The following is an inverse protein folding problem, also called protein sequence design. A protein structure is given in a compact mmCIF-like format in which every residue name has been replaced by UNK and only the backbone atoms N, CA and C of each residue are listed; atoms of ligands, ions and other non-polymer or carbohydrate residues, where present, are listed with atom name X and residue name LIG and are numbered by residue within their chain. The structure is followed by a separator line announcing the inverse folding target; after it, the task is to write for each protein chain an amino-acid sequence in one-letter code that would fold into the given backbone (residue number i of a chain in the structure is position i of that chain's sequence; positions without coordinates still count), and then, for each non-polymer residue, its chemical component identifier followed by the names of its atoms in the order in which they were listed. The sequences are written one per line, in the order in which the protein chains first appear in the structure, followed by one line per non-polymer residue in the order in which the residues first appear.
data_IF_251236367358
#
_entry.id   IF_251236367358
#
_cell.length_a   1.000
_cell.length_b   1.000
_cell.length_c   1.000
_cell.angle_alpha   90.00
_cell.angle_beta   90.00
_cell.angle_gamma   90.00
#
_symmetry.space_group_name_H-M   'P 1'
#
loop_
_entity.id
_entity.type
_entity.pdbx_description
1 polymer ?
#
# COMPACT_ATOMS: atom_id res chain seq x y z
N UNK A 1 7.17 22.09 -24.33
CA UNK A 1 5.61 22.62 -23.55
C UNK A 1 5.46 21.84 -22.51
N UNK A 2 5.44 22.60 -21.69
CA UNK A 2 5.26 22.38 -20.26
C UNK A 2 4.17 22.96 -19.68
N UNK A 3 3.21 21.82 -19.38
CA UNK A 3 1.93 22.13 -19.04
C UNK A 3 1.80 21.81 -17.23
N UNK A 4 1.92 23.36 -17.19
CA UNK A 4 1.88 23.53 -15.39
C UNK A 4 0.79 22.88 -14.90
N UNK A 5 0.66 22.33 -14.17
CA UNK A 5 -0.16 21.41 -13.60
C UNK A 5 -1.09 22.25 -12.28
N UNK A 6 -1.94 22.90 -12.68
CA UNK A 6 -2.45 24.09 -11.56
C UNK A 6 -3.00 23.28 -10.86
N UNK A 7 -2.95 23.01 -9.40
CA UNK A 7 -3.16 22.87 -7.97
C UNK A 7 -4.76 22.80 -8.25
N UNK A 8 -5.18 23.41 -8.77
CA UNK A 8 -6.99 23.79 -8.70
C UNK A 8 -7.73 22.16 -9.44
N UNK A 9 -6.93 21.48 -10.67
CA UNK A 9 -7.52 20.77 -11.19
C UNK A 9 -7.00 19.02 -10.25
N UNK A 10 -6.26 19.10 -9.38
CA UNK A 10 -5.77 18.14 -8.21
C UNK A 10 -7.16 18.18 -7.17
N UNK A 11 -7.88 19.11 -6.48
CA UNK A 11 -8.96 19.15 -5.93
C UNK A 11 -10.03 18.77 -6.05
N UNK A 12 -10.57 19.08 -7.71
CA UNK A 12 -11.64 18.47 -8.49
C UNK A 12 -12.11 16.46 -8.57
N UNK A 13 -10.65 16.17 -8.41
CA UNK A 13 -10.58 14.86 -8.57
C UNK A 13 -10.65 13.93 -7.51
N UNK A 14 -10.28 14.59 -5.97
CA UNK A 14 -10.59 14.48 -4.27
C UNK A 14 -12.30 14.18 -4.42
N UNK A 15 -12.44 15.22 -4.74
CA UNK A 15 -13.91 15.58 -4.55
C UNK A 15 -15.04 14.39 -4.77
N UNK A 16 -15.00 13.39 -5.95
CA UNK A 16 -15.78 12.77 -6.36
C UNK A 16 -15.17 11.12 -5.74
N UNK A 17 -14.19 11.29 -4.59
CA UNK A 17 -14.30 9.39 -3.78
C UNK A 17 -14.99 9.74 -2.81
N UNK A 18 -16.26 8.99 -2.56
CA UNK A 18 -17.29 8.09 -1.40
C UNK A 18 -16.05 8.37 -0.13
N UNK A 19 -15.13 8.33 -0.18
CA UNK A 19 -14.96 7.64 0.75
C UNK A 19 -13.95 9.14 1.74
N UNK A 20 -14.08 10.61 0.74
CA UNK A 20 -13.64 11.39 1.83
C UNK A 20 -14.63 12.47 1.89
N UNK A 21 -15.90 12.40 2.02
CA UNK A 21 -17.00 13.10 2.23
C UNK A 21 -16.56 13.75 3.69
N UNK A 22 -16.21 14.66 3.83
CA UNK A 22 -15.99 15.61 5.02
C UNK A 22 -17.19 15.53 6.01
N UNK A 23 -17.12 14.91 7.10
CA UNK A 23 -17.93 14.32 8.52
C UNK A 23 -18.59 16.45 8.66
N UNK A 24 -19.55 16.97 8.24
CA UNK A 24 -19.66 18.14 8.79
C UNK A 24 -19.18 19.14 8.83
N UNK A 25 -18.20 20.03 8.58
CA UNK A 25 -17.26 21.08 9.45
C UNK A 25 -17.88 21.44 10.28
N UNK A 26 -18.18 21.47 11.87
CA UNK A 26 -17.86 21.83 12.79
C UNK A 26 -17.10 22.43 13.07
N UNK A 27 -17.09 23.99 12.59
CA UNK A 27 -17.01 25.65 13.14
C UNK A 27 -15.39 25.51 13.88
N UNK A 28 -14.13 24.68 12.80
CA UNK A 28 -12.80 25.20 13.30
C UNK A 28 -12.47 26.50 12.79
N UNK A 29 -13.21 27.56 14.11
CA UNK A 29 -12.41 28.99 13.80
C UNK A 29 -11.36 29.38 14.18
N UNK A 30 -10.72 29.97 12.98
CA UNK A 30 -9.70 30.00 12.71
C UNK A 30 -9.00 31.02 14.01
N UNK A 31 -8.21 30.64 14.93
CA UNK A 31 -7.63 31.34 16.09
C UNK A 31 -6.09 32.11 15.05
N UNK A 32 -6.36 33.09 15.16
CA UNK A 32 -5.35 33.66 14.66
C UNK A 32 -4.40 34.35 15.92
N UNK A 33 -3.23 33.63 16.35
CA UNK A 33 -2.54 34.44 17.82
C UNK A 33 -2.41 35.61 17.60
N UNK A 34 -3.04 36.96 18.07
CA UNK A 34 -1.91 37.98 18.34
C UNK A 34 -2.09 37.88 19.81
N UNK A 35 -0.25 38.27 20.55
CA UNK A 35 -0.10 38.55 21.63
C UNK A 35 -0.19 40.03 21.72
N UNK A 36 -0.94 40.32 22.34
CA UNK A 36 -1.31 41.28 23.83
C UNK A 36 -1.72 41.35 25.02
N UNK A 37 -0.35 41.27 26.10
CA UNK A 37 -0.98 41.41 27.18
C UNK A 37 -2.40 42.34 27.89
N UNK A 38 -2.90 41.92 28.97
CA UNK A 38 -3.50 42.22 29.94
C UNK A 38 -4.42 40.80 30.62
N UNK A 39 -4.42 40.44 32.11
CA UNK A 39 -5.09 40.53 33.14
C UNK A 39 -6.17 39.60 33.11
N UNK A 40 -5.93 38.11 33.31
CA UNK A 40 -6.59 36.85 33.55
C UNK A 40 -7.06 36.84 35.43
N UNK A 41 -7.98 37.98 35.09
CA UNK A 41 -9.26 37.96 36.24
C UNK A 41 -10.31 37.31 35.46
N UNK A 42 -10.56 36.04 35.57
CA UNK A 42 -11.82 35.48 35.46
C UNK A 42 -11.84 34.09 34.81
N UNK A 43 -11.34 33.40 36.03
CA UNK A 43 -11.93 31.99 36.25
C UNK A 43 -13.10 32.22 36.88
N UNK A 44 -14.38 32.11 36.23
CA UNK A 44 -15.86 31.98 36.80
C UNK A 44 -16.02 30.84 37.47
N UNK A 45 -16.53 30.70 38.14
CA UNK A 45 -17.07 30.21 39.40
C UNK A 45 -17.17 28.71 38.79
N UNK A 46 -17.25 28.17 38.17
CA UNK A 46 -17.42 26.30 37.57
C UNK A 46 -16.83 25.15 38.33
N UNK A 47 -17.38 25.59 39.32
CA UNK A 47 -17.38 24.51 40.70
C UNK A 47 -17.89 23.47 40.90
N UNK A 48 -17.96 22.40 39.81
CA UNK A 48 -18.53 21.30 39.87
C UNK A 48 -18.38 20.86 40.99
N UNK A 49 -19.76 20.65 41.53
CA UNK A 49 -19.55 20.04 43.37
C UNK A 49 -19.02 18.69 43.36
N UNK A 50 -18.04 18.82 44.13
CA UNK A 50 -16.89 17.74 44.24
C UNK A 50 -17.37 16.35 44.75
N UNK A 51 -17.11 15.44 44.60
CA UNK A 51 -17.88 13.97 44.95
C UNK A 51 -17.32 13.78 46.48
N UNK A 52 -18.28 13.69 47.96
CA UNK A 52 -17.83 13.25 48.93
C UNK A 52 -16.64 12.50 49.09
N UNK A 53 -15.98 12.90 50.09
CA UNK A 53 -14.74 11.38 50.33
C UNK A 53 -13.26 11.48 50.63
N UNK A 54 -12.97 13.28 49.61
CA UNK A 54 -11.46 13.14 49.13
C UNK A 54 -11.21 14.48 49.97
N UNK A 55 -10.23 14.17 51.27
CA UNK A 55 -9.56 15.22 52.09
C UNK A 55 -8.35 15.52 51.27
N UNK A 56 -8.18 16.72 51.67
CA UNK A 56 -7.36 17.69 50.80
C UNK A 56 -5.88 17.42 51.35
N UNK A 57 -4.84 16.26 50.77
CA UNK A 57 -3.94 16.18 51.12
C UNK A 57 -2.81 17.34 51.35
N UNK A 58 -2.92 18.04 52.58
CA UNK A 58 -1.92 18.54 53.04
C UNK A 58 -0.50 18.61 52.02
N UNK A 59 0.07 19.91 51.89
CA UNK A 59 1.29 20.00 51.43
C UNK A 59 2.60 19.84 52.23
N UNK A 60 2.64 18.43 52.08
CA UNK A 60 4.05 17.42 52.96
C UNK A 60 5.22 17.28 52.03
N UNK A 61 6.35 18.74 52.55
CA UNK A 61 7.58 18.04 52.27
C UNK A 61 8.41 17.19 50.96
N UNK A 62 8.81 17.91 50.83
CA UNK A 62 10.38 17.17 49.53
C UNK A 62 10.64 16.05 50.16
N UNK A 63 10.90 15.16 49.75
CA UNK A 63 11.86 13.61 49.85
C UNK A 63 12.01 13.44 48.13
N UNK A 64 12.99 13.89 47.92
CA UNK A 64 13.53 13.11 46.59
C UNK A 64 13.16 12.01 45.77
N UNK A 65 12.20 11.93 44.75
CA UNK A 65 12.39 10.89 44.25
C UNK A 65 13.37 11.51 42.92
N UNK A 66 14.22 10.75 42.78
CA UNK A 66 14.74 10.88 41.74
C UNK A 66 14.58 9.29 40.96
N UNK A 67 13.55 9.21 40.52
CA UNK A 67 12.57 8.23 40.17
C UNK A 67 12.29 9.27 38.52
N UNK A 68 13.51 9.25 37.40
CA UNK A 68 13.61 9.69 36.25
C UNK A 68 13.09 8.32 35.77
N UNK A 69 12.05 8.61 35.14
CA UNK A 69 11.55 7.25 34.42
C UNK A 69 11.94 8.31 33.00
N UNK A 70 13.27 7.62 32.53
CA UNK A 70 14.06 7.96 31.60
C UNK A 70 13.43 6.54 30.16
N UNK A 71 12.00 7.20 30.09
CA UNK A 71 11.94 6.16 29.03
C UNK A 71 12.08 6.87 28.11
N UNK A 72 13.39 6.40 27.58
CA UNK A 72 14.03 7.33 26.70
C UNK A 72 13.60 6.27 25.14
N UNK A 73 12.86 6.02 24.84
CA UNK A 73 12.57 5.46 23.34
C UNK A 73 13.22 6.46 22.42
N UNK A 74 14.49 6.01 22.07
CA UNK A 74 15.34 6.49 21.22
C UNK A 74 14.90 6.75 19.45
N UNK A 75 14.29 7.93 19.72
CA UNK A 75 13.28 8.39 18.22
C UNK A 75 14.00 7.79 17.25
N UNK A 76 15.10 8.06 16.77
CA UNK A 76 16.19 7.33 16.29
C UNK A 76 15.49 5.71 15.69
N UNK A 77 15.99 5.09 16.70
CA UNK A 77 15.52 3.73 16.95
C UNK A 77 14.01 3.02 16.33
N UNK A 78 13.49 3.54 16.75
CA UNK A 78 11.71 3.18 16.24
C UNK A 78 11.63 3.92 15.13
N UNK A 79 11.99 5.13 14.68
CA UNK A 79 12.08 5.47 13.03
C UNK A 79 12.94 4.28 11.79
N UNK A 80 13.97 4.00 12.64
CA UNK A 80 14.51 2.71 11.38
C UNK A 80 14.13 1.03 11.81
N UNK A 81 13.51 1.19 12.99
CA UNK A 81 13.03 0.24 13.03
C UNK A 81 11.63 -0.21 11.75
N UNK A 82 10.89 1.08 11.77
CA UNK A 82 9.90 1.07 11.08
C UNK A 82 9.96 1.33 9.63
N UNK A 83 10.82 1.93 8.98
CA UNK A 83 11.85 1.83 7.69
C UNK A 83 12.56 0.48 7.27
N UNK A 84 13.15 -0.32 7.97
CA UNK A 84 13.09 -1.92 8.01
C UNK A 84 11.69 -2.33 8.18
N UNK A 85 10.94 -2.48 8.45
CA UNK A 85 9.24 -3.07 8.68
C UNK A 85 8.88 -2.91 7.25
N UNK A 86 8.83 -1.58 6.85
CA UNK A 86 8.50 -1.25 5.21
C UNK A 86 8.95 -1.83 4.50
N UNK A 87 10.22 -1.77 4.01
CA UNK A 87 11.12 -2.02 3.15
C UNK A 87 11.24 -4.06 3.38
N UNK A 88 11.02 -4.65 4.59
CA UNK A 88 10.52 -6.04 4.53
C UNK A 88 8.85 -6.36 3.70
N UNK A 89 8.15 -5.37 4.29
CA UNK A 89 6.96 -5.43 3.73
C UNK A 89 6.73 -5.17 2.00
N UNK A 90 7.40 -4.55 1.96
CA UNK A 90 7.80 -4.22 0.34
C UNK A 90 8.32 -5.02 -0.70
N UNK A 91 9.11 -5.70 0.32
CA UNK A 91 10.23 -6.50 -0.51
C UNK A 91 9.36 -7.85 -0.65
N UNK A 92 8.96 -8.38 0.38
CA UNK A 92 7.55 -9.63 0.25
C UNK A 92 6.68 -9.23 -0.72
N UNK A 93 6.16 -8.46 -0.61
CA UNK A 93 5.12 -7.88 -2.13
C UNK A 93 5.67 -8.18 -3.26
N UNK A 94 6.85 -7.44 -3.76
CA UNK A 94 8.00 -7.29 -4.81
C UNK A 94 7.53 -9.59 -5.47
N UNK A 95 8.44 -9.80 -4.37
CA UNK A 95 8.48 -11.38 -4.31
C UNK A 95 6.93 -12.25 -4.93
N UNK A 96 5.83 -11.97 -3.83
CA UNK A 96 4.87 -12.57 -4.77
C UNK A 96 4.20 -12.32 -6.28
N UNK A 97 4.34 -10.89 -6.32
CA UNK A 97 4.02 -10.10 -7.48
C UNK A 97 5.28 -10.61 -8.45
N UNK A 98 6.14 -11.19 -8.33
CA UNK A 98 7.31 -11.71 -8.93
C UNK A 98 7.11 -13.38 -9.08
N UNK A 99 6.61 -13.55 -8.75
CA UNK A 99 6.29 -15.26 -8.43
C UNK A 99 4.74 -15.27 -9.19
N UNK A 100 4.07 -14.77 -9.15
CA UNK A 100 2.46 -15.02 -9.72
C UNK A 100 2.95 -14.54 -11.49
N UNK A 101 3.43 -13.33 -11.72
CA UNK A 101 4.22 -13.24 -12.75
C UNK A 101 4.94 -14.40 -13.37
N UNK A 102 5.36 -15.49 -12.73
CA UNK A 102 6.75 -16.61 -13.29
C UNK A 102 5.86 -17.56 -13.28
N UNK A 103 4.90 -17.69 -12.99
CA UNK A 103 3.53 -18.56 -12.86
C UNK A 103 2.87 -18.49 -14.32
N UNK A 104 2.70 -17.14 -14.37
CA UNK A 104 1.43 -16.91 -15.68
C UNK A 104 2.71 -17.55 -16.91
N UNK A 105 3.64 -16.88 -16.65
CA UNK A 105 4.58 -16.96 -17.88
C UNK A 105 4.69 -18.39 -18.26
N UNK A 106 5.22 -19.24 -17.30
CA UNK A 106 4.94 -20.34 -17.24
C UNK A 106 3.33 -21.60 -17.79
N UNK A 107 2.86 -20.85 -17.01
CA UNK A 107 1.32 -21.14 -17.65
C UNK A 107 1.17 -21.11 -19.35
N UNK A 108 0.88 -19.47 -19.86
CA UNK A 108 1.05 -19.25 -21.12
C UNK A 108 2.13 -20.15 -21.81
N UNK A 109 3.28 -20.23 -21.90
CA UNK A 109 3.79 -21.17 -22.28
C UNK A 109 3.62 -22.70 -22.31
N UNK A 110 3.08 -23.17 -21.10
CA UNK A 110 2.49 -24.51 -21.71
C UNK A 110 1.31 -25.17 -21.98
N UNK A 111 0.61 -23.83 -22.46
CA UNK A 111 -0.82 -23.90 -23.70
C UNK A 111 -0.29 -23.45 -24.86
N UNK A 112 1.03 -22.57 -25.01
CA UNK A 112 1.04 -22.65 -26.46
C UNK A 112 1.82 -23.90 -26.57
N UNK A 113 2.26 -24.65 -25.86
CA UNK A 113 3.12 -25.72 -26.16
C UNK A 113 2.06 -27.14 -26.34
N UNK A 114 0.78 -26.94 -25.93
CA UNK A 114 -0.09 -27.64 -25.93
C UNK A 114 -0.68 -27.57 -27.22
N UNK A 115 -1.06 -26.41 -27.38
CA UNK A 115 -1.70 -26.13 -28.72
C UNK A 115 -0.73 -26.26 -30.02
N UNK A 116 0.27 -26.20 -29.82
CA UNK A 116 1.30 -26.41 -30.85
C UNK A 116 1.32 -28.10 -31.03
N UNK A 117 1.47 -28.61 -30.03
CA UNK A 117 0.95 -29.83 -29.32
C UNK A 117 -0.29 -30.90 -30.47
N UNK A 118 -1.61 -29.95 -30.34
CA UNK A 118 -2.45 -30.32 -31.41
C UNK A 118 -2.19 -30.43 -32.35
N UNK A 119 -1.75 -29.12 -33.09
CA UNK A 119 -1.21 -29.19 -34.60
C UNK A 119 -0.82 -30.38 -35.13
N UNK A 120 0.38 -31.04 -34.59
CA UNK A 120 0.84 -32.11 -34.92
C UNK A 120 -0.79 -34.08 -34.98
N UNK A 121 -1.21 -33.09 -34.55
CA UNK A 121 -2.63 -34.78 -34.62
C UNK A 121 -3.64 -34.23 -36.19
N UNK A 122 -3.00 -33.02 -36.61
CA UNK A 122 -3.86 -32.96 -37.75
C UNK A 122 -4.22 -33.62 -38.45
N UNK A 123 -4.80 -34.20 -38.94
CA UNK A 123 -4.94 -35.52 -40.34
C UNK A 123 -4.89 -34.45 -42.09
N UNK A 124 -4.05 -34.62 -42.43
CA UNK A 124 -3.66 -33.71 -43.46
C UNK A 124 -4.57 -34.97 -44.58
N UNK A 125 -4.90 -35.83 -44.88
CA UNK A 125 -5.71 -36.58 -45.72
C UNK A 125 -6.45 -36.35 -46.07
N UNK A 126 -7.07 -36.23 -47.93
CA UNK A 126 -8.18 -35.59 -48.38
C UNK A 126 -8.00 -33.84 -48.19
N UNK A 127 -7.25 -33.07 -47.85
CA UNK A 127 -7.39 -32.10 -47.89
C UNK A 127 -6.22 -31.72 -49.52
N UNK A 128 -6.38 -30.11 -49.51
CA UNK A 128 -6.19 -29.55 -50.68
C UNK A 128 -4.52 -29.40 -50.76
N UNK A 129 -3.38 -29.71 -51.77
CA UNK A 129 -2.16 -29.86 -51.37
C UNK A 129 -1.61 -28.78 -50.85
N UNK A 130 -2.04 -27.49 -51.17
CA UNK A 130 -1.39 -26.40 -50.91
C UNK A 130 -1.59 -26.26 -49.18
N UNK A 131 -2.82 -26.85 -49.23
CA UNK A 131 -3.00 -26.36 -47.30
C UNK A 131 -2.38 -27.23 -46.31
N UNK A 132 -2.06 -28.58 -47.21
CA UNK A 132 -1.67 -30.11 -46.90
C UNK A 132 0.03 -29.57 -46.35
N UNK A 133 0.39 -29.08 -47.46
CA UNK A 133 1.92 -28.14 -47.66
C UNK A 133 2.17 -27.43 -46.52
N UNK A 134 1.53 -26.22 -46.20
CA UNK A 134 1.60 -25.16 -45.02
C UNK A 134 1.52 -25.62 -43.80
N UNK A 135 0.25 -26.75 -43.12
CA UNK A 135 -0.22 -27.74 -42.12
C UNK A 135 1.47 -28.24 -42.06
N UNK A 136 2.16 -29.13 -42.99
CA UNK A 136 3.22 -30.12 -42.50
C UNK A 136 4.29 -29.25 -42.41
N UNK A 137 4.56 -28.14 -43.05
CA UNK A 137 5.43 -27.72 -42.59
C UNK A 137 5.76 -26.98 -41.64
N UNK A 138 4.69 -26.28 -40.86
CA UNK A 138 4.61 -26.26 -39.55
C UNK A 138 4.63 -27.55 -38.50
N UNK A 139 4.13 -28.36 -38.65
CA UNK A 139 4.03 -29.40 -37.95
C UNK A 139 5.63 -30.01 -38.52
N UNK A 140 6.78 -29.56 -39.26
CA UNK A 140 7.96 -29.78 -39.46
C UNK A 140 8.84 -28.74 -38.02
N UNK A 141 8.92 -27.37 -38.43
CA UNK A 141 9.14 -26.43 -37.45
C UNK A 141 8.63 -26.81 -35.77
N UNK A 142 7.37 -27.32 -35.80
CA UNK A 142 7.16 -27.61 -34.26
C UNK A 142 7.87 -29.34 -33.39
N UNK A 143 8.09 -29.89 -34.39
CA UNK A 143 9.44 -30.91 -34.26
C UNK A 143 10.62 -30.76 -33.98
N UNK A 144 11.09 -29.96 -34.69
CA UNK A 144 12.16 -28.96 -34.36
C UNK A 144 12.32 -28.48 -33.07
N UNK A 145 11.30 -27.30 -32.84
CA UNK A 145 11.28 -26.95 -31.44
C UNK A 145 11.22 -27.93 -30.03
N UNK A 146 10.53 -28.66 -30.50
CA UNK A 146 10.20 -29.99 -29.39
C UNK A 146 10.60 -31.05 -29.17
N UNK A 147 12.29 -31.59 -29.54
CA UNK A 147 12.40 -32.96 -29.49
C UNK A 147 12.27 -33.69 -28.25
N UNK A 148 11.95 -34.84 -29.04
CA UNK A 148 11.79 -36.15 -27.94
C UNK A 148 12.66 -36.18 -27.01
N UNK A 149 12.67 -36.56 -25.89
CA UNK A 149 13.80 -36.31 -25.01
C UNK A 149 14.59 -38.08 -25.35
N UNK A 150 15.97 -37.58 -25.14
CA UNK A 150 16.58 -38.68 -26.18
C UNK A 150 17.05 -39.64 -24.47
N UNK A 151 16.77 -40.60 -24.56
CA UNK A 151 17.10 -41.48 -23.89
C UNK A 151 18.37 -42.07 -23.27
#
# INVERSE_FOLDING_TARGET
MGSDFKHRSAWLFLKNKHKWTNPQSTNAKRYHFRVIDEDSEHFGDDALPRPPGLQRLAKSQRSGSNSTASSCSNPIAYQEFMAIQYNLDRKAKMQVIEQESEDRRRLIQSQKIAEDMEVLQINTRGMDPADAAIINAQKARIRLAYPPPTN
#
